data_IF_557285038738
#
_entry.id   IF_557285038738
#
_cell.length_a   1.000
_cell.length_b   1.000
_cell.length_c   1.000
_cell.angle_alpha   90.00
_cell.angle_beta   90.00
_cell.angle_gamma   90.00
#
_symmetry.space_group_name_H-M   'P 1'
#
loop_
_entity.id
_entity.type
_entity.pdbx_description
1 polymer ?
#
# COMPACT_ATOMS: atom_id res chain seq x y z
N UNK A 1 -12.00 5.71 -3.80
CA UNK A 1 -11.93 5.62 -2.29
C UNK A 1 -11.18 5.27 -1.65
N UNK A 2 -10.92 5.30 -0.47
CA UNK A 2 -9.98 5.05 0.34
C UNK A 2 -10.77 5.17 1.84
N UNK A 3 -9.62 4.29 2.56
CA UNK A 3 -9.90 4.07 4.57
C UNK A 3 -9.04 5.28 4.76
N UNK A 4 -9.41 6.17 5.79
CA UNK A 4 -8.93 7.20 6.62
C UNK A 4 -9.19 6.53 7.70
N UNK A 5 -8.05 6.48 8.75
CA UNK A 5 -7.62 6.54 9.99
C UNK A 5 -7.26 7.44 11.24
N UNK A 6 -8.21 7.98 11.76
CA UNK A 6 -7.72 8.76 12.99
C UNK A 6 -8.18 9.14 13.90
N UNK A 7 -8.42 7.75 14.80
CA UNK A 7 -8.44 7.10 15.91
C UNK A 7 -7.61 5.86 16.36
N UNK A 8 -6.82 5.98 17.16
CA UNK A 8 -5.71 4.90 17.83
C UNK A 8 -6.29 3.70 18.35
N UNK A 9 -7.89 3.43 17.91
CA UNK A 9 -8.36 2.59 18.29
C UNK A 9 -7.36 0.97 18.38
N UNK A 10 -7.74 -0.19 19.66
CA UNK A 10 -7.26 -1.38 18.84
C UNK A 10 -8.27 -2.11 18.10
N UNK A 11 -9.41 -1.49 17.63
CA UNK A 11 -10.22 -2.16 16.22
C UNK A 11 -9.70 -1.68 15.61
N UNK A 12 -8.98 -0.84 15.13
CA UNK A 12 -8.64 -0.08 13.74
C UNK A 12 -6.94 -0.59 14.01
N UNK A 13 -6.34 -1.11 14.72
CA UNK A 13 -4.90 -1.46 14.85
C UNK A 13 -4.98 -3.04 14.53
N UNK A 14 -5.82 -4.01 14.79
CA UNK A 14 -6.76 -5.27 14.35
C UNK A 14 -7.31 -5.68 13.33
N UNK A 15 -7.29 -5.13 11.96
CA UNK A 15 -8.19 -5.11 10.87
C UNK A 15 -7.67 -6.02 10.21
N UNK A 16 -8.57 -7.08 9.55
CA UNK A 16 -8.03 -8.20 8.82
C UNK A 16 -8.39 -7.20 7.51
N UNK A 17 -7.05 -7.34 7.37
CA UNK A 17 -6.27 -6.29 5.83
C UNK A 17 -6.74 -6.55 4.70
N UNK A 18 -6.83 -8.16 4.29
CA UNK A 18 -6.96 -8.87 3.24
C UNK A 18 -9.14 -8.81 2.66
N UNK A 19 -9.55 -8.02 3.80
CA UNK A 19 -11.00 -7.88 3.97
C UNK A 19 -11.02 -6.74 3.44
N UNK A 20 -10.39 -5.34 4.04
CA UNK A 20 -10.57 -4.11 3.68
C UNK A 20 -9.85 -4.12 2.71
N UNK A 21 -8.86 -5.30 1.96
CA UNK A 21 -8.06 -4.61 0.39
C UNK A 21 -9.37 -4.77 -0.44
N UNK A 22 -9.85 -6.17 -0.02
CA UNK A 22 -10.80 -6.60 -1.54
C UNK A 22 -12.08 -5.66 -1.09
N UNK A 23 -12.49 -4.83 -0.08
CA UNK A 23 -13.95 -4.11 0.28
C UNK A 23 -13.82 -2.76 -0.67
N UNK A 24 -12.31 -2.53 -0.76
CA UNK A 24 -11.80 -0.99 -1.50
C UNK A 24 -11.95 -1.58 -2.88
N UNK A 25 -12.60 -0.65 -3.64
CA UNK A 25 -12.22 -0.17 -5.33
C UNK A 25 -10.83 0.60 -5.47
N UNK A 26 -9.98 0.64 -4.58
CA UNK A 26 -8.95 1.46 -4.56
C UNK A 26 -8.36 0.99 -3.41
N UNK A 27 -7.40 -0.07 -3.27
CA UNK A 27 -6.55 -0.01 -1.75
C UNK A 27 -5.50 0.93 -0.98
N UNK A 28 -6.75 2.47 -1.14
CA UNK A 28 -5.32 3.15 -0.51
C UNK A 28 -5.86 3.16 0.86
N UNK A 29 -4.94 3.67 1.64
CA UNK A 29 -4.87 4.03 3.48
C UNK A 29 -4.28 5.09 3.54
N UNK A 30 -5.39 5.86 4.43
CA UNK A 30 -4.38 7.33 4.64
C UNK A 30 -4.23 6.90 6.48
N UNK A 31 -3.08 7.34 7.27
CA UNK A 31 -2.76 6.77 8.61
C UNK A 31 -2.43 7.63 9.21
N UNK A 32 -3.43 8.35 9.88
CA UNK A 32 -3.12 9.81 10.16
C UNK A 32 -2.15 9.22 12.20
N UNK A 33 -2.50 8.16 12.10
CA UNK A 33 -2.37 7.59 13.57
C UNK A 33 -0.89 6.81 13.71
N UNK A 34 -0.62 6.55 12.51
CA UNK A 34 0.58 5.46 12.13
C UNK A 34 0.44 4.32 12.81
N UNK A 35 -0.23 3.01 12.83
CA UNK A 35 -0.93 2.24 13.67
C UNK A 35 -0.07 1.15 12.54
N UNK A 36 -0.08 1.14 11.69
CA UNK A 36 0.47 0.12 10.63
C UNK A 36 2.03 0.29 10.47
N UNK A 37 2.99 -0.72 10.37
CA UNK A 37 3.93 -0.57 9.48
C UNK A 37 4.23 -0.99 7.75
N UNK A 38 4.64 0.48 7.28
CA UNK A 38 4.70 0.52 5.59
C UNK A 38 4.83 -0.65 5.09
N UNK A 39 5.85 -1.71 4.97
CA UNK A 39 6.18 -2.28 4.21
C UNK A 39 5.51 -3.52 4.99
N UNK A 40 4.63 -3.80 5.97
CA UNK A 40 3.15 -4.69 5.35
C UNK A 40 2.23 -4.19 4.88
N UNK A 41 1.71 -2.87 4.91
CA UNK A 41 1.06 -2.24 4.22
C UNK A 41 1.56 -2.61 2.61
N UNK A 42 2.40 -2.15 1.83
CA UNK A 42 2.97 -2.77 0.69
C UNK A 42 2.83 -4.06 0.42
N UNK A 43 2.94 -4.86 1.31
CA UNK A 43 3.22 -6.24 0.83
C UNK A 43 2.04 -7.29 0.82
N UNK A 44 0.91 -6.37 1.72
CA UNK A 44 -0.58 -6.48 1.86
C UNK A 44 -1.86 -6.12 0.24
N UNK A 45 -0.61 -5.02 -0.55
CA UNK A 45 -1.18 -4.70 -1.56
C UNK A 45 -1.87 -3.21 -1.38
N UNK A 46 -1.52 -2.56 -0.44
CA UNK A 46 -2.48 -1.00 -0.38
C UNK A 46 -1.25 -0.02 -0.82
N UNK A 47 -1.86 0.95 -1.11
CA UNK A 47 -1.17 2.19 -0.98
C UNK A 47 -0.98 2.88 -0.17
N UNK A 48 -0.30 3.04 0.92
CA UNK A 48 -0.16 3.41 2.16
C UNK A 48 0.50 5.36 2.54
N UNK A 49 -0.68 6.46 3.01
CA UNK A 49 0.11 7.39 3.41
C UNK A 49 -0.05 7.27 5.12
N UNK A 50 1.26 7.11 5.81
CA UNK A 50 1.28 7.14 6.96
C UNK A 50 2.45 8.99 7.22
N UNK A 51 1.94 9.15 8.70
CA UNK A 51 2.44 10.85 8.48
C UNK A 51 3.98 10.81 9.02
N UNK A 52 4.67 11.67 8.73
CA UNK A 52 6.04 11.99 8.84
C UNK A 52 7.09 10.55 8.36
N UNK A 53 5.84 9.70 7.00
CA UNK A 53 6.90 8.65 6.83
C UNK A 53 7.19 8.59 5.10
N UNK A 54 7.70 7.61 4.84
CA UNK A 54 7.77 7.91 3.64
C UNK A 54 5.89 7.02 2.64
N UNK A 55 5.59 7.42 1.85
CA UNK A 55 4.98 7.15 1.33
C UNK A 55 5.24 5.78 0.60
N UNK A 56 4.18 4.10 0.69
CA UNK A 56 4.61 3.02 0.17
C UNK A 56 3.36 2.38 -0.94
N UNK A 57 4.06 2.55 -2.19
CA UNK A 57 2.99 1.73 -2.99
C UNK A 57 3.07 0.66 -2.93
N UNK A 58 1.64 -0.43 -3.65
CA UNK A 58 1.92 -1.59 -3.34
C UNK A 58 3.23 -2.73 -3.96
N UNK A 59 3.63 -3.68 -3.83
CA UNK A 59 4.39 -4.89 -3.79
C UNK A 59 4.58 -4.90 -5.57
N UNK A 60 3.11 -5.66 -5.42
CA UNK A 60 2.83 -5.94 -6.88
C UNK A 60 2.65 -4.80 -8.28
N UNK A 61 3.24 -3.65 -7.68
CA UNK A 61 3.36 -2.40 -8.15
C UNK A 61 4.71 -2.26 -8.69
N UNK A 62 5.33 -2.26 -8.15
CA UNK A 62 6.98 -2.13 -8.27
C UNK A 62 7.09 -3.49 -9.49
N UNK A 63 6.42 -4.60 -9.18
CA UNK A 63 7.18 -5.58 -10.09
C UNK A 63 6.59 -5.29 -11.37
N UNK A 64 5.76 -5.08 -11.31
CA UNK A 64 4.72 -4.58 -12.62
C UNK A 64 5.79 -3.80 -13.42
N UNK A 65 6.33 -2.53 -12.77
CA UNK A 65 6.80 -1.36 -13.60
C UNK A 65 8.37 -1.91 -13.72
N UNK A 66 9.42 -2.75 -12.84
CA UNK A 66 10.56 -3.19 -12.93
C UNK A 66 10.35 -4.12 -14.49
N UNK A 67 9.41 -4.90 -14.55
CA UNK A 67 9.49 -5.96 -15.96
C UNK A 67 9.35 -4.76 -16.90
N UNK A 68 8.54 -4.29 -16.76
CA UNK A 68 7.75 -3.24 -17.91
C UNK A 68 9.30 -2.01 -18.93
N UNK A 69 10.00 -1.95 -17.58
CA UNK A 69 11.40 -0.69 -17.81
C UNK A 69 12.49 -1.98 -17.99
N UNK A 70 12.30 -3.48 -17.38
CA UNK A 70 13.48 -4.24 -18.27
C UNK A 70 13.42 -4.49 -19.58
N UNK A 71 11.84 -4.73 -19.91
CA UNK A 71 11.49 -5.29 -21.45
C UNK A 71 12.06 -4.22 -22.45
N UNK A 72 12.48 -3.01 -22.34
CA UNK A 72 12.48 -2.15 -22.89
C UNK A 72 13.86 -1.50 -23.21
N UNK A 73 14.50 -2.20 -22.77
CA UNK A 73 16.17 -2.29 -23.09
C UNK A 73 16.82 -3.31 -23.79
N UNK A 74 15.93 -4.15 -24.50
CA UNK A 74 17.18 -5.33 -24.98
C UNK A 74 16.36 -5.24 -26.40
N UNK A 75 16.22 -4.07 -27.33
CA UNK A 75 15.77 -3.66 -28.84
C UNK A 75 17.17 -2.90 -29.31
N UNK A 76 18.57 -2.83 -28.99
CA UNK A 76 19.48 -2.50 -29.93
C UNK A 76 20.44 -3.44 -29.38
N UNK A 77 20.92 -4.75 -30.00
CA UNK A 77 21.49 -5.30 -30.71
C UNK A 77 21.41 -6.59 -31.95
#
# INVERSE_FOLDING_TARGET
>A
DALLILTEWDEFASLNLERVHAALKYPIIIDGRNLYDPSLMAAHGFTYYSVGRQTTAPDNAITASVLTKNANVNTHD
#
